data_IF_482788169543
#
_entry.id   IF_482788169543
#
_cell.length_a   1.000
_cell.length_b   1.000
_cell.length_c   1.000
_cell.angle_alpha   90.00
_cell.angle_beta   90.00
_cell.angle_gamma   90.00
#
_symmetry.space_group_name_H-M   'P 1'
#
loop_
_entity.id
_entity.type
_entity.pdbx_description
1 polymer ?
#
# COMPACT_ATOMS: atom_id res chain seq x y z
N UNK A 1 21.59 35.30 -14.45
CA UNK A 1 21.79 33.51 -15.47
C UNK A 1 22.48 33.29 -14.41
N UNK A 2 21.97 32.37 -13.56
CA UNK A 2 22.01 31.21 -12.53
C UNK A 2 21.95 30.00 -12.90
N UNK A 3 23.29 28.93 -13.26
CA UNK A 3 23.48 27.77 -13.40
C UNK A 3 22.66 26.88 -12.25
N UNK A 4 22.18 25.90 -13.14
CA UNK A 4 21.56 25.11 -11.96
C UNK A 4 22.45 24.27 -11.97
N UNK A 5 23.24 23.58 -11.36
CA UNK A 5 24.26 22.24 -10.74
C UNK A 5 23.30 21.05 -10.75
N UNK A 6 23.78 19.59 -11.09
CA UNK A 6 22.91 18.48 -10.78
C UNK A 6 23.86 18.34 -9.90
N UNK A 7 23.50 17.79 -9.08
CA UNK A 7 24.19 16.99 -7.75
C UNK A 7 24.69 15.79 -8.94
N UNK A 8 26.35 15.70 -8.64
CA UNK A 8 27.00 14.47 -9.38
C UNK A 8 26.72 13.52 -8.42
N UNK A 9 26.16 11.74 -8.73
CA UNK A 9 26.78 10.61 -8.24
C UNK A 9 28.19 10.13 -7.75
N UNK A 10 28.53 10.10 -6.60
CA UNK A 10 29.93 9.70 -6.38
C UNK A 10 30.68 8.62 -7.72
N UNK A 11 31.57 8.55 -8.45
CA UNK A 11 32.29 7.31 -8.53
C UNK A 11 33.06 7.44 -8.02
N UNK A 12 33.11 6.18 -7.39
CA UNK A 12 34.26 5.74 -6.31
C UNK A 12 34.14 3.80 -6.21
N UNK A 13 33.70 3.28 -7.13
CA UNK A 13 34.33 1.65 -7.01
C UNK A 13 35.49 1.27 -6.92
N UNK A 14 35.79 0.66 -5.27
CA UNK A 14 36.99 -0.28 -5.76
C UNK A 14 36.43 -1.28 -6.40
N UNK A 15 38.46 -1.47 -7.07
CA UNK A 15 37.96 -2.46 -7.35
C UNK A 15 38.52 -4.16 -6.51
N UNK A 16 37.39 -4.76 -6.87
CA UNK A 16 37.26 -6.20 -6.34
C UNK A 16 36.04 -6.97 -5.25
N UNK A 17 35.47 -6.01 -5.09
CA UNK A 17 34.41 -6.11 -4.19
C UNK A 17 33.00 -7.61 -5.12
N UNK A 18 32.54 -7.95 -4.56
CA UNK A 18 31.25 -8.69 -5.21
C UNK A 18 30.25 -7.95 -6.14
N UNK A 19 30.11 -8.25 -7.34
CA UNK A 19 29.34 -7.68 -8.39
C UNK A 19 28.24 -6.69 -7.20
N UNK A 20 27.27 -5.85 -7.77
CA UNK A 20 26.21 -4.97 -7.39
C UNK A 20 24.96 -6.15 -7.81
N UNK A 21 24.02 -6.73 -6.90
CA UNK A 21 23.16 -7.09 -7.21
C UNK A 21 21.98 -6.55 -6.44
N UNK A 22 20.40 -6.89 -6.99
CA UNK A 22 19.09 -6.32 -6.33
C UNK A 22 18.54 -8.06 -5.60
N UNK A 23 18.10 -7.86 -4.52
CA UNK A 23 17.47 -8.40 -3.84
C UNK A 23 16.13 -7.84 -3.73
N UNK A 24 14.63 -8.94 -3.92
CA UNK A 24 13.45 -9.00 -3.44
C UNK A 24 13.41 -9.58 -2.39
N UNK A 25 12.49 -8.66 -1.33
CA UNK A 25 11.98 -8.75 0.01
C UNK A 25 10.56 -8.77 -0.47
N UNK A 26 10.01 -10.10 0.15
CA UNK A 26 8.27 -10.45 -0.29
C UNK A 26 8.23 -10.28 1.67
N UNK A 27 7.35 -9.62 2.10
CA UNK A 27 7.36 -9.38 3.36
C UNK A 27 5.44 -9.23 3.65
N UNK A 28 5.03 -8.79 4.88
CA UNK A 28 3.89 -8.67 5.69
C UNK A 28 4.04 -8.13 7.02
N UNK A 29 3.04 -7.32 7.71
CA UNK A 29 3.13 -6.80 8.59
C UNK A 29 1.67 -6.12 9.23
N UNK A 30 1.58 -6.68 10.43
CA UNK A 30 0.57 -6.00 11.22
C UNK A 30 0.75 -4.48 11.33
N UNK A 31 -0.26 -3.79 10.60
CA UNK A 31 0.38 -1.93 10.49
C UNK A 31 -0.02 -1.10 11.78
N UNK A 32 -0.37 -1.95 13.05
CA UNK A 32 -1.52 -1.41 13.97
C UNK A 32 -0.55 -0.38 15.27
N UNK A 33 0.85 -1.13 14.86
CA UNK A 33 2.27 0.03 16.03
C UNK A 33 3.18 0.69 14.88
N UNK A 34 2.43 1.05 13.67
CA UNK A 34 3.39 1.69 12.74
C UNK A 34 3.13 3.20 12.55
N UNK A 35 3.84 3.78 12.37
CA UNK A 35 3.08 5.50 11.94
C UNK A 35 3.68 4.95 9.81
N UNK A 36 2.85 3.80 9.71
CA UNK A 36 3.47 3.34 8.11
C UNK A 36 4.59 2.82 7.19
N UNK A 37 4.40 2.99 6.34
CA UNK A 37 5.88 2.37 5.90
C UNK A 37 6.86 3.44 5.80
N UNK A 38 7.07 4.26 5.33
CA UNK A 38 7.91 5.37 5.40
C UNK A 38 9.01 5.14 6.53
N UNK A 39 10.04 5.51 6.37
CA UNK A 39 10.82 5.64 7.54
C UNK A 39 10.80 7.46 7.75
N UNK A 40 10.58 7.89 9.07
CA UNK A 40 10.68 8.99 9.35
C UNK A 40 11.70 9.98 10.59
N UNK A 41 11.74 10.77 11.07
CA UNK A 41 12.32 10.93 11.62
C UNK A 41 12.55 10.57 13.03
N UNK A 42 10.88 10.44 13.75
CA UNK A 42 10.64 10.24 15.08
C UNK A 42 9.42 9.14 14.40
N UNK A 43 9.53 8.05 15.92
CA UNK A 43 8.59 6.84 15.36
C UNK A 43 8.76 5.66 14.75
N UNK A 44 8.19 4.56 14.87
CA UNK A 44 7.99 3.69 14.30
C UNK A 44 7.61 3.13 12.59
N UNK A 45 7.92 2.59 11.98
CA UNK A 45 8.00 2.46 10.77
C UNK A 45 8.55 1.13 10.28
N UNK A 46 7.63 0.35 9.49
CA UNK A 46 7.92 -1.04 8.39
C UNK A 46 9.38 -0.71 8.12
N UNK A 47 9.83 0.15 7.33
CA UNK A 47 10.98 0.80 6.45
C UNK A 47 11.78 0.61 7.56
N UNK A 48 12.08 1.56 8.61
CA UNK A 48 13.09 1.69 9.69
C UNK A 48 13.27 0.64 10.70
N UNK A 49 12.41 -0.64 10.97
CA UNK A 49 12.54 -1.72 11.54
C UNK A 49 13.41 -2.38 10.54
N UNK A 50 13.03 -2.63 9.25
CA UNK A 50 13.50 -3.71 8.22
C UNK A 50 15.42 -2.85 7.97
N UNK A 51 15.47 -2.01 7.84
CA UNK A 51 16.58 -0.95 7.57
C UNK A 51 17.52 -1.32 8.97
N UNK A 52 17.00 -1.14 9.94
CA UNK A 52 17.84 -1.66 11.61
C UNK A 52 18.18 -2.91 11.13
N UNK A 53 17.38 -3.97 10.92
CA UNK A 53 17.46 -5.43 10.56
C UNK A 53 18.57 -6.14 9.44
N UNK A 54 18.95 -5.32 8.40
CA UNK A 54 19.37 -5.04 7.71
C UNK A 54 21.03 -4.90 7.78
N UNK A 55 21.10 -3.86 8.83
CA UNK A 55 22.11 -3.19 8.99
C UNK A 55 23.04 -4.07 9.97
N UNK A 56 22.18 -4.39 11.05
CA UNK A 56 22.67 -5.66 12.16
C UNK A 56 23.01 -6.76 11.27
N UNK A 57 22.78 -7.31 10.51
CA UNK A 57 22.71 -8.51 9.34
C UNK A 57 23.89 -8.64 8.77
N UNK A 58 24.51 -7.40 7.73
CA UNK A 58 25.06 -6.88 6.67
C UNK A 58 26.16 -5.81 7.28
N UNK A 59 26.01 -5.63 8.35
CA UNK A 59 27.67 -5.24 9.04
C UNK A 59 27.45 -3.47 8.61
N UNK A 60 26.35 -3.09 7.67
CA UNK A 60 26.66 -1.95 7.58
C UNK A 60 25.19 -0.94 6.84
N UNK A 61 24.64 -0.19 6.80
CA UNK A 61 23.46 0.82 6.40
C UNK A 61 23.35 -0.18 4.67
N UNK A 62 21.95 -0.40 5.10
CA UNK A 62 21.30 -0.43 3.57
C UNK A 62 19.81 0.10 3.63
N UNK A 63 19.41 0.74 2.36
CA UNK A 63 18.76 1.63 2.27
C UNK A 63 17.53 0.77 1.24
N UNK A 64 16.26 0.07 1.46
CA UNK A 64 15.21 -0.34 1.01
C UNK A 64 14.17 0.46 -0.26
N UNK A 65 13.84 -0.11 -1.07
CA UNK A 65 12.90 0.97 -1.74
C UNK A 65 11.37 -0.02 -1.67
N UNK A 66 10.03 0.37 -0.72
CA UNK A 66 8.91 -0.24 -0.59
C UNK A 66 8.50 -0.27 -2.35
N UNK A 67 7.54 -1.39 -2.89
CA UNK A 67 6.41 -0.97 -3.83
C UNK A 67 5.33 0.04 -3.65
N UNK A 68 4.97 0.77 -2.58
CA UNK A 68 4.21 1.42 -2.44
C UNK A 68 4.22 2.11 -0.59
N UNK A 69 3.80 3.18 -0.54
CA UNK A 69 4.03 3.62 0.93
C UNK A 69 2.21 3.56 1.20
N UNK A 70 2.52 2.96 2.46
CA UNK A 70 1.03 2.36 2.90
C UNK A 70 0.82 3.57 4.47
N UNK A 71 -0.30 4.07 4.65
CA UNK A 71 -0.54 4.94 5.99
C UNK A 71 -0.44 4.07 7.07
N UNK A 72 -0.11 5.08 8.51
CA UNK A 72 -0.18 4.89 9.87
C UNK A 72 -1.33 4.12 10.40
N UNK A 73 -0.99 2.47 10.28
CA UNK A 73 -2.09 1.76 10.68
C UNK A 73 -2.62 0.97 9.65
N UNK A 74 -1.90 0.77 8.18
CA UNK A 74 -2.75 -0.24 7.53
C UNK A 74 -1.65 -0.92 7.39
N UNK A 75 -2.41 -2.54 7.49
CA UNK A 75 -1.28 -3.82 7.23
C UNK A 75 -1.28 -3.81 5.62
N UNK A 76 -0.16 -5.06 5.94
CA UNK A 76 0.22 -5.73 4.99
C UNK A 76 0.15 -7.16 4.54
N UNK A 77 -0.57 -7.93 3.39
CA UNK A 77 -0.33 -9.31 4.01
C UNK A 77 0.66 -9.86 2.61
N UNK A 78 0.72 -9.05 1.48
CA UNK A 78 2.14 -9.37 0.59
C UNK A 78 2.32 -8.03 0.41
N UNK A 79 3.47 -7.57 0.58
CA UNK A 79 4.21 -6.05 0.10
C UNK A 79 5.13 -6.87 -0.74
N UNK A 80 6.33 -5.84 -1.07
CA UNK A 80 7.41 -5.73 -1.75
C UNK A 80 8.54 -5.15 -1.63
N UNK A 81 9.46 -5.14 -1.18
CA UNK A 81 10.83 -4.33 -1.13
C UNK A 81 11.96 -4.37 -2.41
N UNK A 82 12.21 -3.37 -2.78
CA UNK A 82 14.29 -3.74 -3.37
C UNK A 82 15.47 -3.45 -2.52
N UNK A 83 16.04 -4.16 -2.27
CA UNK A 83 17.47 -3.97 -1.50
C UNK A 83 18.30 -4.29 -2.80
N UNK A 84 19.40 -2.68 -3.32
CA UNK A 84 20.60 -2.79 -4.00
C UNK A 84 21.19 -3.47 -3.13
N UNK A 85 22.50 -4.43 -3.35
CA UNK A 85 23.70 -4.86 -2.29
C UNK A 85 24.72 -5.25 -3.06
N UNK A 86 25.52 -5.13 -2.22
CA UNK A 86 27.42 -5.67 -2.86
C UNK A 86 27.28 -6.80 -2.26
N UNK A 87 26.77 -7.25 -0.97
CA UNK A 87 27.30 -8.43 0.08
C UNK A 87 27.02 -9.49 -0.76
N UNK A 88 28.01 -10.46 -0.03
CA UNK A 88 27.73 -11.79 -0.73
C UNK A 88 26.73 -12.92 0.10
N UNK A 89 26.51 -12.56 0.86
CA UNK A 89 25.04 -13.33 1.77
C UNK A 89 24.13 -14.15 0.84
N UNK A 90 23.85 -15.35 1.13
CA UNK A 90 22.73 -16.04 0.10
C UNK A 90 21.58 -15.40 0.91
N UNK A 91 20.30 -15.39 -0.34
CA UNK A 91 19.27 -14.23 -0.03
C UNK A 91 18.10 -15.24 0.76
N UNK A 92 18.26 -16.95 0.62
CA UNK A 92 17.41 -17.79 1.76
C UNK A 92 18.18 -17.04 3.23
N UNK A 93 19.23 -17.35 3.32
CA UNK A 93 20.27 -17.15 4.27
C UNK A 93 19.65 -15.39 5.04
N UNK A 94 19.94 -14.47 4.30
CA UNK A 94 19.67 -13.21 4.84
C UNK A 94 18.20 -13.49 5.22
N UNK A 95 17.05 -13.80 4.40
CA UNK A 95 15.21 -14.16 4.98
C UNK A 95 15.20 -14.71 6.38
N UNK A 96 16.50 -15.62 6.36
CA UNK A 96 15.85 -16.32 8.12
C UNK A 96 16.93 -15.29 8.98
N UNK A 97 17.80 -14.55 8.82
CA UNK A 97 18.43 -13.22 9.22
C UNK A 97 17.49 -12.54 9.79
N UNK A 98 16.90 -12.13 8.90
CA UNK A 98 15.97 -11.28 9.11
C UNK A 98 14.73 -11.49 9.56
N UNK A 99 14.31 -12.66 9.48
CA UNK A 99 12.57 -13.13 10.53
C UNK A 99 13.48 -13.01 11.70
N UNK A 100 14.42 -13.91 12.11
CA UNK A 100 14.86 -13.80 13.25
C UNK A 100 15.51 -12.30 14.36
N UNK A 101 15.52 -11.42 13.55
CA UNK A 101 15.74 -10.35 14.13
C UNK A 101 14.52 -8.78 13.85
N UNK A 102 13.58 -9.20 13.08
CA UNK A 102 12.51 -8.33 13.24
C UNK A 102 11.64 -8.73 14.25
N UNK A 103 10.57 -7.57 14.66
CA UNK A 103 9.90 -7.51 15.47
C UNK A 103 8.38 -8.38 14.74
N UNK A 104 7.63 -8.87 15.93
CA UNK A 104 6.43 -10.35 15.61
C UNK A 104 5.63 -9.40 14.98
N UNK A 105 5.32 -8.46 14.59
CA UNK A 105 4.53 -7.39 13.79
C UNK A 105 4.95 -7.40 12.67
N UNK A 106 6.10 -7.79 11.75
CA UNK A 106 6.95 -7.82 10.45
C UNK A 106 6.84 -9.62 10.37
N UNK A 107 6.86 -9.77 9.22
CA UNK A 107 7.17 -11.00 9.07
C UNK A 107 7.78 -11.34 7.16
N UNK A 108 8.64 -11.96 7.20
CA UNK A 108 9.58 -12.13 5.74
C UNK A 108 9.15 -13.26 5.03
N UNK A 109 8.25 -13.16 4.18
CA UNK A 109 7.82 -14.03 3.43
C UNK A 109 8.88 -15.00 2.40
N UNK A 110 9.67 -13.90 1.84
CA UNK A 110 10.58 -14.73 0.92
C UNK A 110 11.88 -13.52 0.33
N UNK A 111 13.20 -13.69 0.62
CA UNK A 111 13.89 -12.31 0.15
C UNK A 111 14.73 -14.05 -1.12
N UNK A 112 14.98 -13.20 -2.47
CA UNK A 112 15.07 -13.60 -3.23
C UNK A 112 15.94 -12.60 -4.52
N UNK A 113 16.78 -13.32 -5.27
CA UNK A 113 17.80 -12.43 -6.51
C UNK A 113 16.73 -11.62 -7.22
N UNK A 114 16.62 -10.91 -7.57
CA UNK A 114 16.00 -10.30 -8.65
C UNK A 114 16.65 -9.97 -10.01
N UNK A 115 15.66 -9.74 -10.91
CA UNK A 115 16.62 -8.74 -12.23
C UNK A 115 17.84 -7.96 -12.14
N UNK A 116 18.57 -7.58 -12.43
CA UNK A 116 19.71 -6.51 -12.78
C UNK A 116 18.71 -5.43 -12.84
N UNK A 117 18.93 -4.14 -11.82
CA UNK A 117 18.30 -3.02 -11.93
C UNK A 117 16.51 -2.71 -11.55
N UNK A 118 16.17 -3.99 -10.57
CA UNK A 118 14.93 -4.33 -10.00
C UNK A 118 14.54 -3.30 -9.51
N UNK A 119 13.40 -2.02 -9.86
CA UNK A 119 13.21 -1.51 -8.67
C UNK A 119 11.61 -1.77 -7.99
N UNK A 120 11.22 -2.05 -6.97
CA UNK A 120 10.47 -2.71 -6.29
C UNK A 120 8.87 -1.17 -6.83
N UNK A 121 9.11 0.12 -6.75
CA UNK A 121 8.08 0.92 -7.21
C UNK A 121 8.08 1.51 -8.91
N UNK A 122 9.00 0.77 -9.42
CA UNK A 122 8.71 1.54 -10.57
C UNK A 122 8.51 0.75 -11.64
N UNK A 123 8.43 -0.68 -10.96
CA UNK A 123 8.35 -2.06 -12.16
C UNK A 123 7.41 -2.64 -11.68
N UNK A 124 6.42 -2.21 -10.55
CA UNK A 124 5.22 -2.72 -10.09
C UNK A 124 3.99 -2.04 -11.25
N UNK A 125 3.60 -3.63 -11.22
CA UNK A 125 2.46 -3.22 -12.50
C UNK A 125 0.61 -3.09 -12.50
N UNK A 126 0.54 -3.75 -10.74
CA UNK A 126 -0.51 -3.50 -10.56
C UNK A 126 -0.59 -3.55 -9.00
N UNK A 127 -1.35 -2.96 -7.68
CA UNK A 127 -1.31 -3.37 -6.70
C UNK A 127 -2.92 -3.97 -6.05
N UNK A 128 -3.18 -4.31 -5.26
CA UNK A 128 -4.62 -4.56 -4.81
C UNK A 128 -4.74 -4.84 -3.31
N UNK A 129 -5.15 -4.10 -3.33
CA UNK A 129 -5.69 -3.71 -1.69
C UNK A 129 -7.14 -4.26 -1.43
N UNK A 130 -7.18 -4.53 0.08
CA UNK A 130 -8.72 -5.15 0.37
C UNK A 130 -8.79 -4.04 1.56
N UNK A 131 -10.22 -3.16 2.04
CA UNK A 131 -10.98 -2.86 2.73
C UNK A 131 -11.98 -3.66 3.56
N UNK A 132 -11.63 -3.89 5.06
CA UNK A 132 -12.52 -5.03 5.56
C UNK A 132 -13.38 -3.86 6.75
N UNK A 133 -14.87 -4.49 6.54
CA UNK A 133 -16.10 -4.11 7.34
C UNK A 133 -16.60 -4.99 8.18
N UNK A 134 -16.98 -4.68 9.00
CA UNK A 134 -17.33 -5.73 10.48
C UNK A 134 -18.72 -5.48 11.24
N UNK A 135 -19.74 -6.03 10.59
CA UNK A 135 -21.31 -5.20 11.00
C UNK A 135 -20.98 -6.12 11.95
N UNK A 136 -21.01 -5.29 13.16
CA UNK A 136 -21.70 -5.65 14.55
C UNK A 136 -22.30 -4.88 15.19
N UNK A 137 -23.34 -4.68 16.06
CA UNK A 137 -24.37 -3.55 16.97
C UNK A 137 -22.95 -3.15 18.16
N UNK A 138 -22.74 -4.76 18.41
CA UNK A 138 -21.24 -4.44 19.57
C UNK A 138 -19.82 -5.01 19.19
N UNK A 139 -19.05 -3.69 20.66
CA UNK A 139 -17.39 -4.17 19.90
C UNK A 139 -17.07 -5.82 19.50
N UNK A 140 -16.09 -6.00 19.02
CA UNK A 140 -15.28 -7.21 18.49
C UNK A 140 -13.87 -7.08 18.74
N UNK A 141 -13.14 -6.95 19.63
CA UNK A 141 -11.77 -6.24 19.77
C UNK A 141 -10.83 -7.19 18.94
N UNK A 142 -11.07 -8.65 18.86
CA UNK A 142 -10.32 -8.90 17.94
C UNK A 142 -10.11 -8.77 16.63
N UNK A 143 -11.38 -9.14 15.99
CA UNK A 143 -12.04 -9.01 14.40
C UNK A 143 -11.89 -6.99 14.50
N UNK A 144 -11.75 -6.81 15.27
CA UNK A 144 -11.68 -4.96 15.09
C UNK A 144 -10.20 -3.85 14.83
N UNK A 145 -9.16 -5.24 14.92
CA UNK A 145 -7.64 -5.09 14.78
C UNK A 145 -7.42 -4.75 13.22
N UNK A 146 -8.53 -5.70 12.27
CA UNK A 146 -8.38 -5.90 10.81
C UNK A 146 -8.97 -5.21 10.41
N UNK A 147 -10.21 -4.62 10.91
CA UNK A 147 -11.72 -4.70 10.16
C UNK A 147 -12.53 -3.41 11.03
N UNK A 148 -12.78 -2.47 9.55
CA UNK A 148 -13.72 -1.17 10.63
C UNK A 148 -15.04 -1.80 11.10
N UNK A 149 -15.11 -2.10 12.63
CA UNK A 149 -16.86 -1.77 12.79
C UNK A 149 -18.04 -1.12 12.04
N UNK A 150 -18.42 -1.49 11.88
CA UNK A 150 -20.08 -0.42 11.50
C UNK A 150 -20.72 -1.38 12.07
N UNK A 151 -22.00 -0.37 12.54
CA UNK A 151 -23.56 -0.92 12.72
C UNK A 151 -24.51 -1.53 12.24
N UNK A 152 -24.41 -0.77 11.03
CA UNK A 152 -25.02 -1.44 9.70
C UNK A 152 -24.21 -0.97 8.71
N UNK A 153 -24.40 -1.60 7.16
CA UNK A 153 -24.37 -1.69 5.77
C UNK A 153 -25.11 -1.51 5.13
N UNK A 154 -25.25 -0.66 4.14
CA UNK A 154 -26.00 0.03 3.15
C UNK A 154 -26.40 -1.78 2.19
N UNK A 155 -27.42 -1.93 1.46
CA UNK A 155 -27.71 -2.97 0.56
C UNK A 155 -26.45 -2.99 -0.55
N UNK A 156 -25.59 -4.60 -0.28
CA UNK A 156 -24.59 -4.69 -1.15
C UNK A 156 -24.83 -4.20 -3.06
N UNK A 157 -26.07 -4.11 -3.22
CA UNK A 157 -25.68 -3.59 -4.31
C UNK A 157 -26.14 -2.29 -4.57
N UNK A 158 -26.47 -0.97 -3.83
CA UNK A 158 -26.11 -0.06 -3.41
C UNK A 158 -24.76 0.54 -3.24
N UNK A 159 -23.81 -0.52 -2.42
CA UNK A 159 -22.59 -0.47 -2.69
C UNK A 159 -22.14 -0.94 -3.89
N UNK A 160 -22.35 -1.65 -4.46
CA UNK A 160 -21.53 -1.86 -5.97
C UNK A 160 -22.35 -0.76 -6.91
N UNK A 161 -23.23 -0.66 -7.18
CA UNK A 161 -23.71 0.44 -7.98
C UNK A 161 -22.48 1.92 -7.53
N UNK A 162 -22.17 1.82 -6.57
CA UNK A 162 -21.77 3.59 -5.95
C UNK A 162 -19.97 2.94 -6.41
N UNK A 163 -19.59 1.62 -6.52
CA UNK A 163 -18.22 0.92 -7.03
C UNK A 163 -18.15 1.51 -8.53
N UNK A 164 -19.06 1.47 -9.42
CA UNK A 164 -19.42 1.72 -11.07
C UNK A 164 -18.32 2.21 -11.11
N UNK A 165 -19.03 3.58 -10.99
CA UNK A 165 -17.74 5.23 -11.58
C UNK A 165 -16.83 5.07 -11.26
N UNK A 166 -15.83 4.71 -9.93
CA UNK A 166 -14.48 4.75 -9.93
C UNK A 166 -13.50 3.44 -10.52
N UNK A 167 -14.48 2.40 -11.19
CA UNK A 167 -14.02 1.61 -12.11
C UNK A 167 -13.70 2.52 -13.66
N UNK A 168 -12.19 1.74 -13.86
CA UNK A 168 -11.22 2.43 -15.12
C UNK A 168 -10.19 3.54 -15.25
N UNK A 169 -10.21 4.19 -15.84
CA UNK A 169 -9.16 5.89 -15.99
C UNK A 169 -9.77 6.71 -15.32
N UNK A 170 -9.13 7.34 -14.46
CA UNK A 170 -10.16 8.55 -13.68
C UNK A 170 -9.03 9.34 -12.65
N UNK A 171 -8.98 10.80 -13.40
CA UNK A 171 -8.49 11.70 -12.42
C UNK A 171 -9.04 11.34 -10.94
N UNK A 172 -8.19 11.05 -9.87
CA UNK A 172 -8.53 11.03 -8.48
C UNK A 172 -8.18 11.82 -7.51
N UNK A 173 -8.37 13.30 -7.75
CA UNK A 173 -7.60 14.40 -7.52
C UNK A 173 -8.88 14.58 -5.82
N UNK A 174 -10.45 14.76 -6.06
CA UNK A 174 -11.16 14.69 -4.91
C UNK A 174 -10.50 13.80 -4.10
N UNK A 175 -10.29 12.57 -4.60
CA UNK A 175 -9.99 10.99 -2.83
C UNK A 175 -8.73 11.20 -2.95
N UNK A 176 -7.54 12.18 -3.06
CA UNK A 176 -6.43 12.22 -2.60
C UNK A 176 -6.54 13.54 -1.54
N UNK A 177 -5.53 12.99 0.00
CA UNK A 177 -5.32 13.45 0.52
C UNK A 177 -3.97 14.57 0.07
N UNK A 178 -4.15 15.93 1.27
CA UNK A 178 -3.20 16.63 1.18
C UNK A 178 -1.66 16.02 1.41
N UNK A 179 -0.88 16.38 0.93
CA UNK A 179 0.40 15.75 1.13
C UNK A 179 0.53 15.02 -0.32
N UNK A 180 -0.25 14.45 -1.35
CA UNK A 180 0.10 14.02 -2.72
C UNK A 180 0.27 14.78 -3.60
N UNK A 181 1.67 15.04 -4.51
CA UNK A 181 2.09 15.54 -5.54
C UNK A 181 0.35 15.57 -6.40
N UNK A 182 0.34 16.80 -6.39
CA UNK A 182 -1.21 17.17 -7.62
C UNK A 182 -1.00 16.96 -8.86
N UNK A 183 0.65 16.73 -9.48
CA UNK A 183 1.06 16.54 -10.91
C UNK A 183 0.26 15.25 -11.86
N UNK A 184 -0.19 14.25 -11.36
CA UNK A 184 -0.03 12.92 -11.59
C UNK A 184 -1.39 12.47 -10.55
N UNK A 185 -2.41 12.92 -10.61
CA UNK A 185 -3.65 12.25 -9.80
C UNK A 185 -4.50 10.95 -11.02
N UNK A 186 -4.10 11.32 -11.97
CA UNK A 186 -4.96 10.09 -13.13
C UNK A 186 -4.32 8.44 -12.72
N UNK A 187 -5.27 7.62 -12.28
CA UNK A 187 -5.20 6.07 -11.96
C UNK A 187 -6.16 5.56 -12.82
N UNK A 188 -5.44 4.30 -12.86
CA UNK A 188 -6.02 3.13 -13.51
C UNK A 188 -6.71 2.10 -12.26
N UNK A 189 -7.94 1.96 -12.48
CA UNK A 189 -8.22 1.27 -11.29
C UNK A 189 -9.07 -0.12 -12.41
N UNK A 190 -8.49 -1.46 -12.40
CA UNK A 190 -9.16 -2.24 -13.21
C UNK A 190 -10.33 -3.31 -12.47
N UNK A 191 -10.20 -3.45 -10.88
CA UNK A 191 -11.41 -3.53 -10.48
C UNK A 191 -11.59 -2.94 -9.15
N UNK A 192 -13.15 -2.94 -8.93
CA UNK A 192 -13.65 -1.70 -7.23
C UNK A 192 -14.83 -2.61 -7.56
N UNK A 193 -14.45 -3.89 -6.09
CA UNK A 193 -15.61 -4.67 -6.10
C UNK A 193 -15.99 -4.87 -4.67
N UNK A 194 -17.28 -5.09 -3.96
CA UNK A 194 -17.96 -5.15 -2.84
C UNK A 194 -17.97 -6.43 -2.88
N UNK A 195 -17.82 -7.39 -1.98
CA UNK A 195 -18.11 -8.70 -1.31
C UNK A 195 -18.64 -8.92 -0.02
N UNK A 196 -19.42 -9.29 0.75
CA UNK A 196 -20.33 -10.05 1.83
C UNK A 196 -20.33 -10.81 1.94
N UNK A 197 -20.23 -11.96 2.98
CA UNK A 197 -20.08 -12.57 3.61
C UNK A 197 -20.66 -12.76 5.39
N UNK A 198 -21.96 -12.93 5.60
CA UNK A 198 -23.01 -13.08 6.80
C UNK A 198 -22.09 -11.48 7.81
N UNK A 199 -21.53 -11.39 8.51
CA UNK A 199 -21.24 -10.33 9.42
C UNK A 199 -19.67 -9.63 8.54
N UNK A 200 -19.45 -9.72 7.36
CA UNK A 200 -17.96 -9.90 7.04
C UNK A 200 -18.52 -9.01 5.94
N UNK A 201 -17.70 -8.03 5.33
CA UNK A 201 -17.85 -6.78 3.92
C UNK A 201 -16.72 -6.64 3.91
N UNK A 202 -16.35 -6.40 2.88
CA UNK A 202 -15.11 -5.96 1.85
C UNK A 202 -15.25 -5.42 0.50
N UNK A 203 -13.99 -4.51 0.52
CA UNK A 203 -13.82 -3.77 -1.08
C UNK A 203 -12.46 -4.14 -1.88
N UNK A 204 -12.67 -4.98 -2.48
CA UNK A 204 -11.49 -5.12 -3.63
C UNK A 204 -11.31 -4.03 -4.50
N UNK A 205 -10.01 -3.48 -4.59
CA UNK A 205 -9.55 -2.04 -5.53
C UNK A 205 -8.15 -2.66 -5.65
N UNK A 206 -8.46 -2.84 -7.29
CA UNK A 206 -7.02 -3.18 -7.92
C UNK A 206 -6.52 -2.00 -9.41
N UNK A 207 -5.80 -1.34 -9.00
CA UNK A 207 -5.13 -1.00 -9.32
C UNK A 207 -3.44 -0.31 -10.05
N UNK A 208 -2.96 0.32 -10.76
CA UNK A 208 -2.00 0.51 -11.30
C UNK A 208 -0.56 1.33 -10.31
N UNK A 209 -1.97 2.51 -9.19
CA UNK A 209 -1.33 3.22 -8.39
C UNK A 209 -2.55 3.62 -7.22
N UNK A 210 -1.82 3.73 -6.45
CA UNK A 210 -2.85 4.50 -5.43
C UNK A 210 -2.21 6.01 -5.00
N UNK A 211 -3.06 7.50 -4.84
CA UNK A 211 -2.85 8.24 -4.13
C UNK A 211 -2.84 7.95 -2.59
N UNK A 212 -2.05 8.87 -1.96
CA UNK A 212 -2.42 9.39 -0.35
C UNK A 212 -3.65 9.15 -0.03
N UNK A 213 -4.24 8.20 0.78
CA UNK A 213 -5.38 7.88 1.66
C UNK A 213 -6.50 7.36 0.59
N UNK A 214 -6.32 7.75 -0.71
CA UNK A 214 -7.17 7.40 -1.94
C UNK A 214 -8.25 6.02 -1.75
N UNK A 215 -7.91 4.63 -1.42
CA UNK A 215 -9.06 3.59 -1.45
C UNK A 215 -9.66 3.77 0.22
N UNK A 216 -9.09 4.41 1.16
CA UNK A 216 -10.15 4.82 2.48
C UNK A 216 -10.69 5.98 2.15
N UNK A 217 -10.60 7.10 0.93
CA UNK A 217 -11.96 7.92 1.08
C UNK A 217 -12.93 7.60 0.10
N UNK A 218 -12.40 6.42 -0.72
CA UNK A 218 -13.37 5.72 -2.03
C UNK A 218 -14.24 5.06 -1.12
N UNK A 219 -13.79 4.16 -0.12
CA UNK A 219 -14.72 3.95 0.95
C UNK A 219 -15.53 4.78 1.75
N UNK A 220 -15.34 5.75 2.27
CA UNK A 220 -15.68 6.98 2.81
C UNK A 220 -16.99 6.91 1.81
N UNK A 221 -16.65 7.44 0.38
CA UNK A 221 -17.59 7.42 -0.64
C UNK A 221 -18.57 6.85 -1.02
N UNK A 222 -18.11 6.04 -1.27
CA UNK A 222 -19.18 4.85 -1.91
C UNK A 222 -20.25 4.34 -0.47
N UNK A 223 -19.03 4.48 0.94
CA UNK A 223 -21.17 4.14 1.60
C UNK A 223 -21.96 5.14 2.30
N UNK A 224 -21.19 6.80 1.83
CA UNK A 224 -22.13 7.96 1.53
C UNK A 224 -22.98 8.06 0.79
N UNK A 225 -22.35 7.59 -0.41
CA UNK A 225 -23.35 7.36 -1.69
C UNK A 225 -24.19 6.10 -1.71
N UNK A 226 -24.00 5.32 -1.49
CA UNK A 226 -25.07 3.95 -0.99
C UNK A 226 -26.30 4.46 -0.36
N UNK A 227 -26.57 5.61 0.61
CA UNK A 227 -27.47 5.96 1.39
C UNK A 227 -28.49 7.21 0.31
N UNK A 228 -28.03 7.07 -0.72
CA UNK A 228 -28.80 8.22 -1.35
C UNK A 228 -29.48 7.42 -2.15
N UNK A 229 -30.61 7.78 -3.06
CA UNK A 229 -31.39 7.35 -4.27
C UNK A 229 -31.01 7.05 -5.63
N UNK A 230 -29.74 7.78 -5.73
CA UNK A 230 -28.87 7.29 -6.56
C UNK A 230 -27.49 7.19 -6.12
N UNK A 231 -26.80 6.15 -6.01
CA UNK A 231 -25.57 5.44 -5.40
C UNK A 231 -24.06 5.84 -6.58
N UNK A 232 -25.06 5.71 -8.12
CA UNK A 232 -23.84 5.49 -8.60
C UNK A 232 -23.81 6.82 -9.25
N UNK A 233 -24.48 7.71 -9.63
CA UNK A 233 -24.49 9.12 -9.21
C UNK A 233 -23.59 9.85 -8.52
N UNK A 234 -23.97 9.96 -7.08
CA UNK A 234 -23.25 10.35 -5.84
C UNK A 234 -21.69 10.02 -6.34
N UNK A 235 -21.46 8.88 -6.23
CA UNK A 235 -20.33 8.70 -6.35
C UNK A 235 -19.40 9.33 -7.37
N UNK A 236 -20.25 9.32 -8.60
CA UNK A 236 -19.49 9.80 -9.90
C UNK A 236 -19.29 11.32 -9.69
N UNK A 237 -20.36 12.58 -9.31
CA UNK A 237 -20.05 13.48 -8.46
C UNK A 237 -19.18 13.83 -7.89
N UNK A 238 -18.67 13.16 -7.34
CA UNK A 238 -17.53 13.06 -6.06
C UNK A 238 -16.49 13.29 -6.82
N UNK A 239 -16.36 11.67 -8.11
CA UNK A 239 -14.90 11.80 -8.68
C UNK A 239 -14.92 12.88 -9.68
N UNK A 240 -15.93 13.18 -9.87
CA UNK A 240 -15.63 14.36 -11.29
C UNK A 240 -15.59 15.76 -10.67
N UNK A 241 -15.97 16.03 -9.25
CA UNK A 241 -16.15 17.58 -8.63
C UNK A 241 -13.83 18.20 -8.45
N UNK A 242 -13.50 16.91 -8.74
CA UNK A 242 -11.90 17.22 -8.69
C UNK A 242 -11.16 18.11 -7.43
N UNK A 243 -12.04 18.39 -6.08
CA UNK A 243 -12.31 18.49 -5.21
C UNK A 243 -12.21 17.96 -3.74
N UNK A 244 -11.19 17.91 -3.08
CA UNK A 244 -11.38 16.81 -2.32
C UNK A 244 -11.94 17.67 -0.89
N UNK A 245 -12.57 18.54 -1.18
CA UNK A 245 -13.85 18.86 -0.26
C UNK A 245 -15.17 18.09 -0.13
N UNK A 246 -15.26 18.02 -1.37
CA UNK A 246 -16.23 17.13 -1.73
C UNK A 246 -16.34 15.71 -1.46
N UNK A 247 -15.26 15.11 -1.47
CA UNK A 247 -15.37 13.93 -1.09
C UNK A 247 -15.32 14.08 1.10
N UNK A 248 -15.75 12.75 1.67
CA UNK A 248 -15.76 12.16 2.87
C UNK A 248 -15.04 11.99 3.54
N UNK A 249 -14.39 12.23 4.84
CA UNK A 249 -12.97 11.76 5.58
C UNK A 249 -12.97 10.21 4.98
N UNK A 250 -11.51 10.06 5.27
CA UNK A 250 -11.00 8.86 4.19
C UNK A 250 -11.54 8.20 6.27
N UNK A 251 -12.25 6.39 5.67
CA UNK A 251 -12.48 5.50 6.42
C UNK A 251 -11.10 5.24 7.30
N UNK A 252 -11.32 4.58 8.56
CA UNK A 252 -10.37 4.43 9.39
C UNK A 252 -9.04 3.46 8.98
N UNK A 253 -7.67 3.10 9.55
CA UNK A 253 -6.60 2.72 8.77
C UNK A 253 -6.42 1.18 8.83
N UNK A 254 -7.25 0.76 10.19
CA UNK A 254 -6.77 -0.95 10.31
C UNK A 254 -8.27 -1.89 9.30
N UNK A 255 -9.23 -0.94 8.94
CA UNK A 255 -9.92 -1.53 8.12
C UNK A 255 -9.13 -1.93 6.52
N UNK A 256 -8.04 -1.07 6.17
CA UNK A 256 -7.33 -1.40 5.37
C UNK A 256 -6.19 -2.47 5.00
N UNK A 257 -5.58 -3.19 4.15
CA UNK A 257 -4.73 -4.14 3.79
C UNK A 257 -4.37 -4.04 2.28
N UNK A 258 -2.93 -4.07 2.19
CA UNK A 258 -2.65 -4.34 0.75
C UNK A 258 -1.97 -5.74 1.00
N UNK A 259 -2.92 -6.49 -0.14
CA UNK A 259 -3.08 -7.77 -0.21
C UNK A 259 -2.01 -8.43 -0.98
N UNK A 260 -1.56 -7.66 -2.02
CA UNK A 260 -0.09 -8.14 -2.86
C UNK A 260 -0.31 -6.68 -4.07
N UNK A 261 0.94 -7.04 -4.44
CA UNK A 261 1.74 -6.53 -5.52
C UNK A 261 2.69 -7.27 -6.78
N UNK A 262 1.66 -6.76 -7.89
CA UNK A 262 2.36 -7.33 -9.20
C UNK A 262 3.39 -6.53 -10.08
N UNK A 263 4.12 -7.51 -10.60
CA UNK A 263 4.97 -7.32 -11.62
C UNK A 263 4.95 -8.04 -13.04
N UNK A 264 4.24 -8.59 -13.09
CA UNK A 264 3.66 -9.48 -14.94
C UNK A 264 2.39 -8.84 -15.03
N UNK A 265 1.91 -9.29 -15.97
CA UNK A 265 0.81 -9.19 -16.55
C UNK A 265 -0.49 -9.45 -15.96
N UNK A 266 -0.47 -10.41 -15.62
CA UNK A 266 -1.69 -11.15 -15.11
C UNK A 266 -2.31 -10.62 -13.64
N UNK A 267 -3.06 -9.97 -13.63
CA UNK A 267 -4.57 -9.83 -12.53
C UNK A 267 -4.19 -10.83 -11.42
N UNK A 268 -4.48 -9.39 -10.14
CA UNK A 268 -4.29 -11.44 -8.79
C UNK A 268 -5.63 -11.82 -9.40
N UNK A 269 -6.18 -12.99 -8.81
CA UNK A 269 -7.33 -13.31 -8.93
C UNK A 269 -9.00 -12.71 -8.81
N UNK A 270 -9.51 -12.57 -9.78
CA UNK A 270 -10.80 -11.80 -9.57
C UNK A 270 -11.90 -12.63 -8.25
#
# INVERSE_FOLDING_TARGET
>A
MASSQRPQAPAGGVPGGPAARTLRIDLCWDGTGFLGWQRQAQGRTVQGELEAALARVLGAPHAVVGAGRTDAGVHARRAVASLPTSHAMEAARLGRALEALLPPDIGILRVREAAPGFHALRDARWKWYRYRLLVAPRRRPLAERTAWRVRELPPLAALQAAAGPLCGTHDFASMASAGSPREHTVRTLSLVRWTRRGRHAWLDVVGDGFLYKMVRTMVGTMLAAARTGDPAGAAGATLASLDRASAPAPAPAHGLCLQDVGYGTRPPPS
#
